data_IF_377148813616
#
_entry.id   IF_377148813616
#
_cell.length_a   1.000
_cell.length_b   1.000
_cell.length_c   1.000
_cell.angle_alpha   90.00
_cell.angle_beta   90.00
_cell.angle_gamma   90.00
#
_symmetry.space_group_name_H-M   'P 1'
#
loop_
_entity.id
_entity.type
_entity.pdbx_description
1 polymer ?
#
# COMPACT_ATOMS: atom_id res chain seq x y z
N UNK A 1 -22.82 -18.66 -11.59
CA UNK A 1 -21.50 -17.93 -11.43
C UNK A 1 -20.35 -18.54 -11.83
N UNK A 2 -19.54 -18.43 -12.70
CA UNK A 2 -18.18 -19.01 -12.56
C UNK A 2 -17.31 -18.21 -11.53
N UNK A 3 -16.53 -19.67 -10.71
CA UNK A 3 -15.82 -19.43 -9.28
C UNK A 3 -14.62 -19.17 -9.70
N UNK A 4 -14.38 -18.02 -10.51
CA UNK A 4 -13.18 -17.69 -10.56
C UNK A 4 -12.19 -17.23 -9.71
N UNK A 5 -10.80 -17.59 -9.57
CA UNK A 5 -10.04 -17.65 -8.58
C UNK A 5 -9.93 -15.95 -7.92
N UNK A 6 -10.14 -15.61 -6.59
CA UNK A 6 -10.01 -14.40 -6.29
C UNK A 6 -8.92 -13.52 -6.48
N UNK A 7 -8.22 -13.75 -6.53
CA UNK A 7 -6.76 -13.02 -7.11
C UNK A 7 -6.81 -12.69 -8.95
N UNK A 8 -7.81 -13.74 -9.83
CA UNK A 8 -7.63 -13.56 -11.12
C UNK A 8 -8.88 -12.27 -11.60
N UNK A 9 -9.68 -12.05 -10.41
CA UNK A 9 -10.65 -10.82 -10.50
C UNK A 9 -10.14 -9.38 -10.18
N UNK A 10 -9.34 -9.68 -8.87
CA UNK A 10 -8.59 -8.41 -8.00
C UNK A 10 -7.61 -7.96 -9.29
N UNK A 11 -6.80 -9.10 -9.77
CA UNK A 11 -5.64 -8.49 -11.00
C UNK A 11 -6.33 -7.81 -12.05
N UNK A 12 -7.33 -8.20 -13.00
CA UNK A 12 -8.34 -7.31 -13.37
C UNK A 12 -9.00 -6.52 -13.30
N UNK A 13 -9.05 -6.20 -12.10
CA UNK A 13 -9.64 -4.69 -11.85
C UNK A 13 -8.01 -3.48 -11.70
N UNK A 14 -7.09 -3.94 -11.05
CA UNK A 14 -5.96 -3.37 -10.98
C UNK A 14 -5.67 -2.92 -12.90
N UNK A 15 -5.65 -3.84 -13.84
CA UNK A 15 -5.30 -3.81 -15.11
C UNK A 15 -6.31 -2.71 -15.99
N UNK A 16 -7.59 -2.76 -15.41
CA UNK A 16 -8.65 -2.37 -16.43
C UNK A 16 -8.41 -0.52 -15.82
N UNK A 17 -7.70 -0.08 -14.70
CA UNK A 17 -7.12 1.30 -14.17
C UNK A 17 -6.31 1.65 -14.81
N UNK A 18 -5.57 0.94 -14.73
CA UNK A 18 -4.01 1.25 -15.84
C UNK A 18 -4.54 0.90 -17.44
N UNK A 19 -5.14 0.42 -17.92
CA UNK A 19 -5.62 0.71 -19.45
C UNK A 19 -6.34 1.79 -19.17
N UNK A 20 -6.90 1.86 -18.48
CA UNK A 20 -8.12 3.75 -18.38
C UNK A 20 -7.10 4.96 -18.46
N UNK A 21 -5.36 4.73 -18.11
CA UNK A 21 -4.56 6.00 -18.64
C UNK A 21 -4.36 6.13 -16.68
N UNK A 22 -4.85 5.98 -15.63
CA UNK A 22 -4.42 6.20 -14.84
C UNK A 22 -3.22 5.37 -14.12
N UNK A 23 -2.01 6.66 -13.67
CA UNK A 23 -1.05 6.42 -13.37
C UNK A 23 -0.94 5.15 -12.02
N UNK A 24 -2.18 5.07 -11.27
CA UNK A 24 -1.97 4.46 -9.95
C UNK A 24 -3.71 3.85 -9.38
N UNK A 25 -3.91 2.69 -8.73
CA UNK A 25 -4.97 2.46 -8.09
C UNK A 25 -5.36 2.76 -6.65
N UNK A 26 -4.13 3.10 -6.18
CA UNK A 26 -4.62 3.39 -4.82
C UNK A 26 -3.71 4.78 -4.22
N UNK A 27 -3.04 4.73 -3.54
CA UNK A 27 -3.09 6.65 -3.15
C UNK A 27 -1.72 6.82 -3.77
N UNK A 28 -1.38 8.07 -3.75
CA UNK A 28 -0.42 8.38 -3.66
C UNK A 28 0.74 8.89 -2.83
N UNK A 29 1.96 8.49 -2.01
CA UNK A 29 2.82 8.39 -1.76
C UNK A 29 2.99 9.81 -0.82
N UNK A 30 2.42 10.88 -1.64
CA UNK A 30 2.32 12.18 -1.43
C UNK A 30 0.92 12.80 -1.00
N UNK A 31 0.22 11.49 -0.64
CA UNK A 31 -1.17 12.06 0.22
C UNK A 31 -1.47 12.48 1.52
N UNK A 32 -1.42 13.33 1.45
CA UNK A 32 -2.02 14.12 2.94
C UNK A 32 -2.21 13.91 3.77
N UNK A 33 -3.45 13.28 3.66
CA UNK A 33 -4.31 12.90 4.25
C UNK A 33 -3.48 10.85 4.85
N UNK A 34 -3.44 10.74 4.33
CA UNK A 34 -2.89 9.25 4.50
C UNK A 34 -1.41 9.46 5.32
N UNK A 35 -0.50 10.67 4.66
CA UNK A 35 0.83 10.62 5.35
C UNK A 35 -0.08 10.96 6.62
N UNK A 36 -0.86 12.46 7.49
CA UNK A 36 -0.97 12.35 8.90
C UNK A 36 -1.59 11.44 9.44
N UNK A 37 -2.40 10.63 8.73
CA UNK A 37 -3.37 9.36 9.62
C UNK A 37 -1.91 8.45 10.03
N UNK A 38 -0.96 8.05 9.09
CA UNK A 38 0.36 7.55 9.32
C UNK A 38 1.21 7.28 10.76
N UNK A 39 1.29 9.17 10.74
CA UNK A 39 2.10 9.51 11.38
C UNK A 39 1.67 9.75 12.62
N UNK A 40 0.19 9.99 12.83
CA UNK A 40 -0.21 9.92 14.42
C UNK A 40 -0.57 8.50 14.33
N UNK A 41 -0.86 7.38 14.01
CA UNK A 41 -0.43 6.41 14.20
C UNK A 41 0.63 5.64 14.38
N UNK A 42 1.84 6.50 13.94
CA UNK A 42 3.45 5.95 14.19
C UNK A 42 3.45 6.43 15.87
N UNK A 43 2.92 8.13 16.33
CA UNK A 43 3.05 8.47 17.26
C UNK A 43 2.41 7.94 18.50
N UNK A 44 1.29 7.71 18.27
CA UNK A 44 0.39 7.11 19.24
C UNK A 44 0.90 6.16 19.94
N UNK A 45 1.48 4.99 19.19
CA UNK A 45 2.53 3.50 19.21
C UNK A 45 3.54 3.62 19.28
N UNK A 46 3.80 4.51 19.17
CA UNK A 46 5.55 5.00 19.88
C UNK A 46 6.33 3.89 18.89
N UNK A 47 5.24 3.91 17.78
CA UNK A 47 6.87 3.25 16.83
C UNK A 47 8.02 3.22 16.37
N UNK A 48 8.14 4.71 16.51
CA UNK A 48 9.93 5.30 16.30
C UNK A 48 10.72 4.62 16.51
N UNK A 49 11.59 4.06 15.90
CA UNK A 49 13.00 3.56 16.14
C UNK A 49 12.33 1.33 16.27
N UNK A 50 10.93 1.42 15.77
CA UNK A 50 10.66 -0.15 15.40
C UNK A 50 10.80 -0.78 13.81
N UNK A 51 10.39 -2.09 14.23
CA UNK A 51 10.61 -2.60 13.11
C UNK A 51 9.00 -2.76 12.20
N UNK A 52 8.39 -2.81 11.19
CA UNK A 52 7.08 -2.83 10.86
C UNK A 52 6.95 -3.43 9.54
N UNK A 53 5.90 -4.20 9.90
CA UNK A 53 5.54 -5.48 8.55
C UNK A 53 4.48 -5.17 7.90
N UNK A 54 3.75 -4.61 7.12
CA UNK A 54 2.78 -4.33 6.26
C UNK A 54 2.26 -5.20 5.14
N UNK A 55 1.39 -6.44 5.47
CA UNK A 55 0.86 -7.20 4.47
C UNK A 55 -0.59 -6.49 3.72
N UNK A 56 0.06 -6.45 2.35
CA UNK A 56 -1.12 -6.80 1.74
C UNK A 56 -0.86 -5.21 1.25
N UNK A 57 0.34 -4.57 0.83
CA UNK A 57 0.86 -3.13 0.86
C UNK A 57 0.40 -2.58 -0.60
N UNK A 58 0.02 -3.30 -1.50
CA UNK A 58 -0.75 -3.19 -2.65
C UNK A 58 0.72 -2.11 -3.45
N UNK A 59 0.56 -1.14 -3.93
CA UNK A 59 1.37 -0.49 -4.63
C UNK A 59 2.30 0.16 -4.00
N UNK A 60 2.34 0.23 -2.46
CA UNK A 60 3.79 0.56 -1.86
C UNK A 60 3.73 2.09 -1.03
N UNK A 61 2.44 2.82 -1.23
CA UNK A 61 2.12 4.13 -0.69
C UNK A 61 2.56 4.56 0.89
N UNK A 62 1.74 3.46 1.63
CA UNK A 62 2.28 3.71 2.96
C UNK A 62 3.54 3.03 3.35
N UNK A 63 4.24 2.04 2.84
CA UNK A 63 5.46 1.48 2.63
C UNK A 63 6.07 2.77 2.64
N UNK A 64 6.15 3.54 1.54
CA UNK A 64 7.28 5.15 1.19
C UNK A 64 6.93 5.78 2.60
N UNK A 65 5.51 6.06 2.80
CA UNK A 65 5.41 6.86 3.81
C UNK A 65 6.26 6.37 5.25
N UNK A 66 5.94 4.93 5.62
CA UNK A 66 6.23 4.56 6.80
C UNK A 66 7.95 4.75 6.53
N UNK A 67 8.91 4.50 5.48
CA UNK A 67 10.11 3.98 5.63
C UNK A 67 10.64 5.62 6.47
N UNK A 68 9.66 6.57 5.88
CA UNK A 68 10.46 8.23 6.09
C UNK A 68 10.29 8.39 8.08
N UNK A 69 9.40 7.22 8.40
CA UNK A 69 8.63 7.45 9.72
C UNK A 69 9.22 6.66 10.75
N UNK A 70 9.99 5.24 10.32
CA UNK A 70 10.09 4.33 11.19
C UNK A 70 11.47 3.50 10.97
N UNK A 71 11.82 3.34 11.81
CA UNK A 71 13.45 2.23 11.75
C UNK A 71 13.66 1.62 10.77
N UNK A 72 12.77 0.16 10.25
CA UNK A 72 12.49 -0.64 9.26
C UNK A 72 11.44 -0.51 8.56
N UNK A 73 10.52 -0.72 7.63
CA UNK A 73 9.69 -1.12 7.48
C UNK A 73 9.89 -2.25 6.22
N UNK A 74 8.94 -3.35 6.00
CA UNK A 74 9.08 -4.53 4.76
C UNK A 74 6.91 -4.57 4.45
N UNK A 75 6.82 -3.76 3.28
CA UNK A 75 5.68 -4.02 2.68
C UNK A 75 5.45 -5.93 1.95
N UNK A 76 4.72 -6.36 2.04
CA UNK A 76 4.34 -7.55 1.56
C UNK A 76 3.18 -7.93 0.78
N UNK A 77 3.26 -7.98 -0.54
CA UNK A 77 1.88 -8.07 -1.24
C UNK A 77 2.41 -9.08 -2.11
N UNK A 78 1.07 -9.65 -2.48
CA UNK A 78 0.43 -10.88 -3.58
C UNK A 78 0.44 -10.12 -5.13
N UNK A 79 0.52 -9.59 -5.13
CA UNK A 79 0.69 -8.93 -6.76
C UNK A 79 1.70 -8.55 -7.09
N UNK A 80 2.62 -8.58 -8.22
CA UNK A 80 3.89 -8.14 -8.51
C UNK A 80 3.69 -6.64 -9.26
N UNK A 81 4.39 -5.84 -9.46
CA UNK A 81 4.91 -4.86 -9.33
C UNK A 81 4.94 -5.07 -11.01
N UNK A 82 3.86 -3.74 -11.32
CA UNK A 82 3.51 -3.57 -12.65
C UNK A 82 4.33 -2.33 -13.13
#
# INVERSE_FOLDING_TARGET
>A
MQNKPYYSVYEKRYKTVYEAGAERWGHSPDNKELYDTLKAWVEDNHLKGKSIVEFACGEGASVVILSNLAAAIQGLTFLPLQ
#
